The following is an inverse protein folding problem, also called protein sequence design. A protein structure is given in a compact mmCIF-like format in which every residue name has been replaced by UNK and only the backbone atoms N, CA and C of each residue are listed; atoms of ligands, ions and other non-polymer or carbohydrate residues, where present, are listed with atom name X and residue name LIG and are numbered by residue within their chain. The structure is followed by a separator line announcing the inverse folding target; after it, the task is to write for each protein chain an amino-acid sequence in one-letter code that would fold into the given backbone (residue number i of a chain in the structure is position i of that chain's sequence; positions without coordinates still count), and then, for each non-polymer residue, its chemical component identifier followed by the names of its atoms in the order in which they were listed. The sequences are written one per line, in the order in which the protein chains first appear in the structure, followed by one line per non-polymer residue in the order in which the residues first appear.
data_IF_773523484758
#
_entry.id   IF_773523484758
#
_cell.length_a   1.000
_cell.length_b   1.000
_cell.length_c   1.000
_cell.angle_alpha   90.00
_cell.angle_beta   90.00
_cell.angle_gamma   90.00
#
_symmetry.space_group_name_H-M   'P 1'
#
loop_
_entity.id
_entity.type
_entity.pdbx_description
1 polymer ?
#
# COMPACT_ATOMS: atom_id res chain seq x y z
N UNK A 1 3.96 2.02 -11.72
CA UNK A 1 3.31 3.04 -12.82
C UNK A 1 2.44 2.31 -13.47
N UNK A 2 0.82 3.04 -13.34
CA UNK A 2 0.00 2.09 -14.32
C UNK A 2 0.11 2.28 -16.19
N UNK A 3 0.01 0.76 -16.51
CA UNK A 3 0.15 1.05 -17.92
C UNK A 3 -1.22 -0.06 -18.45
N UNK A 4 -1.80 0.31 -19.11
CA UNK A 4 -3.08 -0.65 -19.91
C UNK A 4 -2.52 -0.73 -21.55
N UNK A 5 -2.60 -2.06 -22.09
CA UNK A 5 -2.83 -2.44 -23.23
C UNK A 5 -4.08 -2.67 -23.83
N UNK A 6 -4.47 -1.71 -24.89
CA UNK A 6 -5.39 -1.75 -25.25
C UNK A 6 -5.74 -2.94 -26.66
N UNK A 7 -6.27 -3.78 -26.51
CA UNK A 7 -6.36 -4.80 -27.70
C UNK A 7 -7.47 -4.28 -28.98
N UNK A 8 -7.22 -4.44 -30.27
CA UNK A 8 -7.92 -3.68 -31.16
C UNK A 8 -9.64 -3.97 -31.11
N UNK A 9 -9.98 -4.80 -30.37
CA UNK A 9 -11.50 -5.09 -30.15
C UNK A 9 -11.89 -4.73 -29.12
N UNK A 10 -11.75 -4.17 -28.07
CA UNK A 10 -11.97 -3.37 -27.22
C UNK A 10 -12.31 -1.79 -27.13
N UNK A 11 -13.73 -1.47 -26.84
CA UNK A 11 -14.45 -0.40 -26.30
C UNK A 11 -13.43 0.78 -25.05
N UNK A 12 -13.17 1.60 -26.07
CA UNK A 12 -12.04 3.15 -25.40
C UNK A 12 -12.45 2.80 -24.05
N UNK A 13 -13.99 3.15 -23.63
CA UNK A 13 -14.81 3.48 -22.71
C UNK A 13 -14.45 2.21 -21.53
N UNK A 14 -13.91 0.81 -21.95
CA UNK A 14 -13.09 0.09 -20.90
C UNK A 14 -12.08 -0.30 -20.83
N UNK A 15 -11.76 0.52 -21.79
CA UNK A 15 -10.09 0.58 -21.48
C UNK A 15 -9.81 1.47 -20.20
N UNK A 16 -10.40 2.92 -20.41
CA UNK A 16 -10.48 3.99 -18.87
C UNK A 16 -10.89 3.56 -18.52
N UNK A 17 -11.77 2.14 -17.83
CA UNK A 17 -12.14 1.91 -16.16
C UNK A 17 -11.43 1.26 -15.86
N UNK A 18 -10.67 0.07 -16.90
CA UNK A 18 -9.79 -0.67 -16.05
C UNK A 18 -8.39 0.58 -15.39
N UNK A 19 -7.93 1.07 -16.37
CA UNK A 19 -6.99 2.34 -16.29
C UNK A 19 -6.96 2.97 -14.94
N UNK A 20 -8.65 3.76 -14.91
CA UNK A 20 -8.71 4.20 -13.59
C UNK A 20 -8.39 3.29 -12.53
N UNK A 21 -8.79 1.76 -12.71
CA UNK A 21 -8.88 0.96 -11.56
C UNK A 21 -7.08 0.30 -11.23
N UNK A 22 -6.78 0.54 -11.95
CA UNK A 22 -5.25 0.58 -12.17
C UNK A 22 -4.59 1.67 -11.28
N UNK A 23 -5.10 2.86 -11.93
CA UNK A 23 -4.53 3.82 -11.11
C UNK A 23 -5.05 3.72 -9.43
N UNK A 24 -6.04 3.43 -8.89
CA UNK A 24 -6.28 3.58 -7.68
C UNK A 24 -5.70 2.28 -6.91
N UNK A 25 -5.47 1.36 -7.71
CA UNK A 25 -4.97 -0.02 -6.94
C UNK A 25 -3.70 0.49 -6.68
N UNK A 26 -2.53 0.98 -7.56
CA UNK A 26 -1.71 1.36 -7.46
C UNK A 26 -1.18 2.51 -6.42
N UNK A 27 -2.63 3.19 -6.27
CA UNK A 27 -2.54 4.11 -5.26
C UNK A 27 -1.84 5.56 -5.81
N UNK A 28 -1.70 5.91 -6.79
CA UNK A 28 -1.35 7.04 -7.41
C UNK A 28 -2.15 8.44 -7.08
N UNK A 29 -3.08 8.19 -7.43
CA UNK A 29 -3.83 9.48 -6.65
C UNK A 29 -3.71 9.91 -5.18
N UNK A 30 -3.75 8.97 -4.45
CA UNK A 30 -3.33 9.32 -3.26
C UNK A 30 -2.67 9.35 -2.42
N UNK A 31 -1.20 8.81 -3.43
CA UNK A 31 -0.15 9.30 -3.45
C UNK A 31 0.26 10.76 -3.42
N UNK A 32 -0.23 11.06 -4.96
CA UNK A 32 -0.27 12.67 -4.89
C UNK A 32 -0.88 13.66 -4.07
N UNK A 33 -2.10 13.67 -3.49
CA UNK A 33 -2.63 14.12 -2.70
C UNK A 33 -1.69 14.38 -0.83
N UNK A 34 -0.89 12.64 -0.46
CA UNK A 34 -0.32 12.88 0.38
C UNK A 34 1.03 13.86 0.36
N UNK A 35 1.44 13.60 -0.56
CA UNK A 35 3.15 14.59 -1.32
C UNK A 35 2.63 15.79 -1.46
N UNK A 36 1.47 16.64 -1.52
CA UNK A 36 1.17 17.77 -2.05
C UNK A 36 1.40 18.60 -1.09
N UNK A 37 1.82 18.16 0.03
CA UNK A 37 2.22 19.44 1.60
C UNK A 37 3.07 18.30 2.44
N UNK A 38 3.85 19.57 2.80
CA UNK A 38 5.08 18.85 3.65
C UNK A 38 4.09 18.70 5.08
N UNK A 39 4.42 17.48 5.54
CA UNK A 39 4.10 16.36 6.54
C UNK A 39 5.20 16.25 7.47
N UNK A 40 4.97 16.80 8.92
CA UNK A 40 5.93 16.34 9.70
C UNK A 40 6.14 14.97 9.81
N UNK A 41 7.81 14.25 9.60
CA UNK A 41 7.88 12.77 10.03
C UNK A 41 7.02 11.85 10.91
N UNK A 42 6.77 13.13 12.51
CA UNK A 42 6.07 12.36 13.36
C UNK A 42 4.56 11.90 12.86
N UNK A 43 4.23 13.00 12.39
CA UNK A 43 2.35 12.75 11.67
C UNK A 43 2.68 11.45 10.90
N UNK A 44 3.85 11.68 9.16
CA UNK A 44 3.59 10.30 8.82
C UNK A 44 3.58 8.93 9.27
N UNK A 45 4.71 8.79 10.61
CA UNK A 45 4.97 7.47 11.09
C UNK A 45 3.37 7.14 12.09
N UNK A 46 2.77 8.20 12.44
CA UNK A 46 1.29 8.32 13.05
C UNK A 46 0.45 7.60 12.33
N UNK A 47 0.18 8.31 10.83
CA UNK A 47 -0.57 7.33 9.96
C UNK A 47 -0.51 6.21 9.31
N UNK A 48 0.74 6.03 9.27
CA UNK A 48 1.30 4.67 8.53
C UNK A 48 0.86 3.02 9.80
N UNK A 49 1.17 3.94 11.12
CA UNK A 49 0.66 2.86 12.00
C UNK A 49 -0.63 2.90 12.20
N UNK A 50 -1.80 3.61 12.06
CA UNK A 50 -3.05 3.69 12.08
C UNK A 50 -3.14 3.01 10.73
N UNK A 51 -2.56 3.12 9.71
CA UNK A 51 -3.35 2.44 8.42
C UNK A 51 -2.79 0.75 8.28
N UNK A 52 -2.15 0.89 9.18
CA UNK A 52 -1.65 -0.71 9.51
C UNK A 52 -2.48 -1.13 10.39
N UNK A 53 -2.87 -0.79 11.93
CA UNK A 53 -3.97 -1.83 12.58
C UNK A 53 -5.33 -1.22 11.73
N UNK A 54 -5.90 -0.30 11.01
CA UNK A 54 -6.86 -0.36 10.09
C UNK A 54 -7.04 -1.50 9.32
N UNK A 55 -5.72 -1.91 8.33
CA UNK A 55 -5.82 -2.86 7.38
C UNK A 55 -6.13 -4.10 8.10
N UNK A 56 -5.00 -4.71 9.49
CA UNK A 56 -4.94 -5.56 10.27
C UNK A 56 -6.79 -6.16 10.34
N UNK A 57 -7.14 -4.83 10.94
CA UNK A 57 -8.57 -5.15 11.94
C UNK A 57 -9.35 -5.33 10.43
N UNK A 58 -9.50 -4.71 9.55
CA UNK A 58 -10.42 -5.33 7.90
C UNK A 58 -9.75 -6.70 7.40
N UNK A 59 -8.84 -7.26 7.98
CA UNK A 59 -8.48 -8.46 7.08
C UNK A 59 -8.86 -9.62 8.37
N UNK A 60 -9.36 -9.31 9.74
CA UNK A 60 -9.98 -10.47 10.71
C UNK A 60 -11.06 -10.03 10.47
N UNK A 61 -11.71 -9.21 10.51
CA UNK A 61 -13.26 -8.60 10.21
C UNK A 61 -13.37 -9.87 8.80
N UNK A 62 -12.84 -9.72 8.06
CA UNK A 62 -13.08 -10.18 6.71
C UNK A 62 -12.62 -11.96 6.57
N UNK A 63 -12.38 -12.61 7.95
CA UNK A 63 -12.11 -14.33 8.17
C UNK A 63 -10.71 -14.10 6.98
N UNK A 64 -9.79 -13.76 6.61
CA UNK A 64 -8.98 -13.79 5.77
C UNK A 64 -7.75 -14.45 6.38
N UNK A 65 -7.00 -15.63 6.89
CA UNK A 65 -6.43 -15.55 7.11
C UNK A 65 -4.95 -15.35 6.30
N UNK A 66 -3.91 -14.42 6.94
CA UNK A 66 -2.94 -14.49 6.62
C UNK A 66 -1.94 -13.59 5.25
N UNK A 67 -1.68 -12.35 5.48
CA UNK A 67 -0.46 -12.23 5.30
C UNK A 67 -0.08 -10.81 6.01
N UNK A 68 0.78 -11.34 7.16
CA UNK A 68 1.40 -10.37 7.68
C UNK A 68 2.64 -10.33 7.28
N UNK A 69 3.12 -9.27 6.76
CA UNK A 69 4.29 -8.83 5.40
C UNK A 69 5.22 -8.85 6.26
N UNK A 70 6.25 -9.38 6.77
CA UNK A 70 7.58 -9.19 7.18
C UNK A 70 7.90 -8.08 7.17
N UNK A 71 8.85 -7.72 7.98
CA UNK A 71 9.75 -7.11 8.62
C UNK A 71 10.16 -6.61 9.82
N UNK A 72 10.80 -7.89 10.49
CA UNK A 72 11.25 -7.95 11.80
C UNK A 72 13.14 -8.20 11.17
N UNK A 73 13.66 -7.14 10.63
CA UNK A 73 15.26 -7.56 10.44
C UNK A 73 15.31 -7.03 12.22
N UNK A 74 15.95 -7.90 13.22
CA UNK A 74 15.95 -8.00 14.37
C UNK A 74 18.04 -8.77 14.22
N UNK A 75 18.87 -7.73 13.35
CA UNK A 75 20.06 -8.79 13.62
C UNK A 75 20.41 -8.56 14.98
N UNK A 76 20.90 -9.84 15.19
CA UNK A 76 20.79 -10.22 17.20
C UNK A 76 22.64 -10.26 17.25
N UNK A 77 22.77 -10.33 18.01
CA UNK A 77 24.03 -11.08 19.28
C UNK A 77 25.27 -10.12 18.92
N UNK A 78 25.43 -9.38 20.03
CA UNK A 78 26.91 -9.39 20.52
C UNK A 78 26.44 -10.07 21.87
N UNK A 79 26.95 -11.15 22.69
CA UNK A 79 28.04 -11.61 22.44
C UNK A 79 28.89 -10.93 24.28
N UNK A 80 27.77 -11.71 24.97
CA UNK A 80 28.51 -11.25 26.54
C UNK A 80 28.97 -12.81 27.38
N UNK A 81 30.32 -13.11 26.98
CA UNK A 81 30.80 -13.78 27.20
C UNK A 81 31.33 -13.48 28.44
N UNK A 82 31.37 -13.62 29.65
CA UNK A 82 32.39 -13.91 30.77
C UNK A 82 32.00 -13.58 31.84
#
# INVERSE_FOLDING_TARGET
MAKILITSDENIRDALRRFKKMCDKEGIINQSKRIAYFEKPSEKKRREESRRIKNIKRAQKLGIPGQATTTRTTFTRTGRNN
#
